data_IF_977468093950
#
_entry.id   IF_977468093950
#
_cell.length_a   1.000
_cell.length_b   1.000
_cell.length_c   1.000
_cell.angle_alpha   90.00
_cell.angle_beta   90.00
_cell.angle_gamma   90.00
#
_symmetry.space_group_name_H-M   'P 1'
#
loop_
_entity.id
_entity.type
_entity.pdbx_description
1 polymer ?
#
# COMPACT_ATOMS: atom_id res chain seq x y z
N UNK A 1 -36.94 -15.42 -26.33
CA UNK A 1 -35.73 -14.95 -25.19
C UNK A 1 -34.84 -14.99 -25.89
N UNK A 2 -33.64 -13.87 -26.16
CA UNK A 2 -32.59 -13.45 -26.80
C UNK A 2 -31.73 -14.08 -25.71
N UNK A 3 -31.02 -15.77 -26.25
CA UNK A 3 -29.44 -15.81 -25.31
C UNK A 3 -28.69 -14.52 -26.10
N UNK A 4 -28.53 -13.56 -24.75
CA UNK A 4 -27.19 -12.38 -24.87
C UNK A 4 -26.31 -13.57 -24.65
N UNK A 5 -25.19 -14.25 -25.58
CA UNK A 5 -23.84 -14.44 -24.92
C UNK A 5 -23.19 -13.54 -24.14
N UNK A 6 -22.64 -14.37 -22.78
CA UNK A 6 -21.94 -13.08 -21.96
C UNK A 6 -20.29 -12.54 -22.85
N UNK A 7 -20.60 -11.03 -22.73
CA UNK A 7 -20.05 -10.18 -23.29
C UNK A 7 -19.04 -10.48 -22.52
N UNK A 8 -17.84 -10.75 -23.58
CA UNK A 8 -16.22 -11.05 -22.86
C UNK A 8 -15.55 -9.19 -23.02
N UNK A 9 -15.30 -9.36 -21.55
CA UNK A 9 -14.51 -8.49 -21.73
C UNK A 9 -12.98 -8.18 -22.45
N UNK A 10 -12.42 -7.48 -23.00
CA UNK A 10 -11.18 -7.42 -23.23
C UNK A 10 -9.95 -7.13 -22.58
N UNK A 11 -9.06 -7.76 -22.34
CA UNK A 11 -8.20 -6.97 -21.14
C UNK A 11 -7.11 -6.61 -22.34
N UNK A 12 -6.49 -5.22 -21.60
CA UNK A 12 -5.41 -4.35 -22.71
C UNK A 12 -4.42 -4.11 -21.57
N UNK A 13 -2.94 -4.24 -22.39
CA UNK A 13 -2.12 -3.58 -21.62
C UNK A 13 -2.21 -2.19 -21.85
N UNK A 14 -1.35 -1.67 -20.73
CA UNK A 14 -1.26 -0.33 -20.34
C UNK A 14 0.19 0.04 -20.68
N UNK A 15 0.58 0.71 -21.48
CA UNK A 15 1.84 1.28 -21.27
C UNK A 15 1.99 2.92 -20.85
N UNK A 16 0.85 3.79 -20.76
CA UNK A 16 0.72 5.08 -20.25
C UNK A 16 -0.21 5.38 -19.47
N UNK A 17 0.48 6.12 -18.10
CA UNK A 17 -0.81 6.58 -17.19
C UNK A 17 -1.89 6.93 -16.98
N UNK A 18 -1.88 7.66 -18.58
CA UNK A 18 -2.88 8.40 -18.89
C UNK A 18 -4.03 8.05 -19.50
N UNK A 19 -4.18 6.52 -19.54
CA UNK A 19 -4.75 5.60 -19.48
C UNK A 19 -5.68 4.84 -18.64
N UNK A 20 -5.11 4.92 -17.61
CA UNK A 20 -5.67 4.53 -16.31
C UNK A 20 -7.17 5.40 -15.94
N UNK A 21 -8.08 4.03 -15.74
CA UNK A 21 -9.13 4.86 -15.24
C UNK A 21 -9.51 5.36 -13.45
N UNK A 22 -9.84 6.26 -13.76
CA UNK A 22 -10.37 6.61 -12.62
C UNK A 22 -11.73 6.06 -12.18
N UNK A 23 -12.08 6.05 -10.77
CA UNK A 23 -12.68 5.33 -9.59
C UNK A 23 -13.09 3.71 -9.57
N UNK A 24 -11.91 3.51 -9.56
CA UNK A 24 -11.55 1.73 -10.01
C UNK A 24 -11.36 1.26 -8.46
N UNK A 25 -11.03 1.50 -7.45
CA UNK A 25 -10.50 1.70 -6.16
C UNK A 25 -10.65 2.98 -4.98
N UNK A 26 -10.69 2.67 -3.78
CA UNK A 26 -11.34 3.76 -3.20
C UNK A 26 -10.18 4.58 -2.43
N UNK A 27 -9.06 3.73 -3.26
CA UNK A 27 -7.74 5.08 -3.41
C UNK A 27 -7.02 5.38 -4.70
N UNK A 28 -7.47 5.72 -5.70
CA UNK A 28 -7.48 6.13 -7.15
C UNK A 28 -6.05 6.84 -6.89
N UNK A 29 -5.60 7.42 -6.23
CA UNK A 29 -4.36 8.36 -6.39
C UNK A 29 -3.00 7.43 -6.06
N UNK A 30 -3.36 6.06 -5.22
CA UNK A 30 -2.60 5.35 -4.50
C UNK A 30 -2.19 4.45 -5.65
N UNK A 31 -3.75 3.98 -6.72
CA UNK A 31 -3.72 3.00 -7.41
C UNK A 31 -2.81 3.62 -8.78
N UNK A 32 -2.95 4.76 -8.88
CA UNK A 32 -2.17 5.35 -9.75
C UNK A 32 -0.48 5.27 -9.48
N UNK A 33 -0.11 5.92 -8.47
CA UNK A 33 1.05 5.37 -8.24
C UNK A 33 2.02 4.31 -8.27
N UNK A 34 1.48 3.13 -7.93
CA UNK A 34 1.17 1.64 -8.08
C UNK A 34 1.60 1.30 -9.34
N UNK A 35 0.79 1.77 -10.08
CA UNK A 35 0.93 1.59 -11.65
C UNK A 35 1.85 2.34 -12.06
N UNK A 36 1.91 3.10 -11.63
CA UNK A 36 3.52 3.99 -12.49
C UNK A 36 4.55 3.52 -11.79
N UNK A 37 4.57 3.29 -10.61
CA UNK A 37 6.06 2.13 -10.07
C UNK A 37 6.50 0.68 -10.97
N UNK A 38 5.22 0.24 -10.85
CA UNK A 38 5.03 -1.43 -11.94
C UNK A 38 5.79 -0.87 -13.28
N UNK A 39 5.38 0.13 -13.85
CA UNK A 39 5.55 0.60 -15.39
C UNK A 39 7.05 1.14 -15.69
N UNK A 40 7.27 1.91 -14.37
CA UNK A 40 8.95 2.08 -14.53
C UNK A 40 9.72 0.89 -13.80
N UNK A 41 9.29 0.15 -13.12
CA UNK A 41 10.26 -0.81 -12.77
C UNK A 41 10.05 -2.55 -13.83
N UNK A 42 9.80 -2.45 -15.00
CA UNK A 42 9.44 -3.65 -15.38
C UNK A 42 8.31 -4.43 -15.11
N UNK A 43 7.62 -3.96 -14.42
CA UNK A 43 6.14 -4.58 -13.95
C UNK A 43 4.75 -4.29 -14.94
N UNK A 44 4.19 -4.78 -14.84
CA UNK A 44 3.06 -5.01 -15.75
C UNK A 44 1.82 -4.24 -15.54
N UNK A 45 0.61 -3.36 -16.60
CA UNK A 45 -0.23 -2.76 -15.73
C UNK A 45 -1.86 -3.48 -17.49
N UNK A 46 -2.22 -4.11 -16.53
CA UNK A 46 -3.61 -4.54 -17.62
C UNK A 46 -4.93 -4.46 -17.33
N UNK A 47 -5.68 -3.46 -18.11
CA UNK A 47 -7.14 -2.65 -17.88
C UNK A 47 -8.07 -4.32 -18.53
N UNK A 48 -9.62 -3.98 -17.60
CA UNK A 48 -10.77 -4.67 -18.36
C UNK A 48 -11.46 -3.86 -18.51
N UNK A 49 -11.75 -3.63 -20.27
CA UNK A 49 -12.91 -2.88 -20.59
C UNK A 49 -14.00 -3.26 -20.99
N UNK A 50 -15.11 -3.38 -20.95
CA UNK A 50 -16.26 -4.26 -21.85
C UNK A 50 -16.42 -3.49 -23.02
N UNK A 51 -17.46 -4.37 -23.98
CA UNK A 51 -17.05 -3.90 -24.91
C UNK A 51 -18.26 -2.50 -25.37
N UNK A 52 -18.91 -2.14 -24.39
CA UNK A 52 -18.93 -0.56 -24.34
C UNK A 52 -18.37 0.31 -24.22
N UNK A 53 -16.97 -0.07 -24.13
CA UNK A 53 -15.94 1.10 -22.98
C UNK A 53 -15.78 1.22 -21.58
N UNK A 54 -16.94 0.73 -21.05
CA UNK A 54 -16.67 0.69 -19.62
C UNK A 54 -15.12 -0.14 -19.11
N UNK A 55 -14.40 0.37 -18.49
CA UNK A 55 -13.63 0.48 -17.18
C UNK A 55 -14.18 -0.71 -16.46
N UNK A 56 -14.17 -1.99 -16.04
CA UNK A 56 -14.25 -2.77 -14.81
C UNK A 56 -13.54 -2.65 -14.40
N UNK A 57 -12.02 -2.89 -14.68
CA UNK A 57 -11.04 -3.84 -13.73
C UNK A 57 -9.78 -3.13 -14.05
N UNK A 58 -8.91 -3.03 -12.71
CA UNK A 58 -7.06 -2.77 -13.47
C UNK A 58 -6.52 -4.44 -12.85
N UNK A 59 -5.54 -4.79 -13.23
CA UNK A 59 -4.42 -5.50 -12.73
C UNK A 59 -2.90 -4.91 -12.66
N UNK A 60 -2.03 -4.57 -11.64
CA UNK A 60 -1.00 -4.05 -11.79
C UNK A 60 -0.42 -5.42 -11.06
N UNK A 61 0.57 -5.87 -12.24
CA UNK A 61 1.85 -7.03 -11.20
C UNK A 61 3.44 -6.39 -11.20
N UNK A 62 3.41 -6.27 -10.23
CA UNK A 62 5.42 -6.42 -9.75
C UNK A 62 6.21 -7.03 -10.39
N UNK A 63 6.72 -7.25 -11.09
CA UNK A 63 7.67 -8.17 -11.70
C UNK A 63 9.01 -8.20 -10.74
N UNK A 64 9.01 -7.57 -9.73
CA UNK A 64 10.09 -7.79 -8.49
C UNK A 64 9.92 -8.70 -7.96
N UNK A 65 8.41 -8.49 -7.26
CA UNK A 65 8.13 -9.45 -5.69
C UNK A 65 7.15 -10.47 -6.51
N UNK A 66 7.29 -10.53 -7.72
CA UNK A 66 5.99 -11.74 -8.56
C UNK A 66 4.87 -11.34 -7.76
N UNK A 67 4.14 -10.39 -7.27
CA UNK A 67 2.98 -10.08 -6.73
C UNK A 67 2.01 -9.04 -7.45
N UNK A 68 0.87 -9.39 -7.27
CA UNK A 68 -0.11 -8.89 -8.22
C UNK A 68 -1.16 -8.18 -7.10
N UNK A 69 -1.61 -7.02 -8.00
CA UNK A 69 -2.87 -6.50 -7.13
C UNK A 69 -3.86 -5.93 -8.41
N UNK A 70 -5.21 -6.58 -7.99
CA UNK A 70 -6.31 -6.61 -8.41
C UNK A 70 -7.56 -5.32 -8.12
N UNK A 71 -7.93 -4.68 -9.31
CA UNK A 71 -9.16 -3.82 -9.10
C UNK A 71 -10.13 -4.82 -9.53
N UNK A 72 -11.39 -5.06 -9.03
CA UNK A 72 -12.06 -5.47 -10.05
C UNK A 72 -13.49 -4.97 -9.19
N UNK A 73 -14.75 -4.95 -10.25
CA UNK A 73 -16.21 -4.07 -9.99
C UNK A 73 -16.97 -5.59 -10.30
N UNK A 74 -16.77 -7.00 -10.56
CA UNK A 74 -17.61 -8.30 -10.36
C UNK A 74 -16.30 -9.42 -10.25
N UNK A 75 -17.14 -10.16 -9.92
CA UNK A 75 -16.16 -11.76 -9.95
C UNK A 75 -16.00 -12.15 -10.93
N UNK A 76 -16.52 -11.78 -12.21
CA UNK A 76 -15.82 -12.21 -13.67
C UNK A 76 -14.49 -11.79 -14.13
N UNK A 77 -14.44 -10.16 -14.00
CA UNK A 77 -13.85 -9.54 -13.81
C UNK A 77 -12.05 -9.69 -12.80
N UNK A 78 -12.48 -10.15 -11.75
CA UNK A 78 -11.58 -10.46 -10.96
C UNK A 78 -10.72 -12.27 -11.94
N UNK A 79 -11.73 -13.00 -11.87
CA UNK A 79 -11.44 -14.23 -12.45
C UNK A 79 -10.28 -14.55 -13.81
N UNK A 80 -10.97 -13.24 -14.38
CA UNK A 80 -10.10 -12.59 -15.58
C UNK A 80 -8.79 -12.65 -15.38
N UNK A 81 -8.53 -11.43 -14.40
CA UNK A 81 -6.97 -11.37 -14.03
C UNK A 81 -6.41 -11.92 -13.55
N UNK A 82 -6.93 -13.30 -12.17
CA UNK A 82 -6.51 -14.22 -11.70
C UNK A 82 -5.16 -15.24 -11.46
N UNK A 83 -5.56 -15.91 -13.22
CA UNK A 83 -4.89 -16.93 -14.06
C UNK A 83 -3.44 -15.91 -14.77
N UNK A 84 -3.31 -14.32 -15.07
CA UNK A 84 -2.71 -13.77 -16.25
C UNK A 84 -0.87 -13.66 -15.57
N UNK A 85 -0.42 -13.61 -14.72
CA UNK A 85 0.75 -13.78 -14.12
C UNK A 85 1.04 -14.71 -13.44
N UNK A 86 1.54 -15.56 -13.41
CA UNK A 86 2.64 -16.34 -12.29
C UNK A 86 3.05 -15.17 -11.04
N UNK A 87 2.05 -15.36 -10.12
CA UNK A 87 2.24 -14.26 -8.74
C UNK A 87 2.18 -15.25 -7.43
N UNK A 88 3.03 -14.61 -6.34
CA UNK A 88 3.08 -15.82 -5.51
C UNK A 88 1.64 -14.98 -4.64
N UNK A 89 2.11 -13.85 -4.67
CA UNK A 89 0.45 -13.21 -4.15
C UNK A 89 -0.35 -12.13 -4.76
N UNK A 90 -1.49 -12.20 -4.57
CA UNK A 90 -2.43 -11.52 -5.32
C UNK A 90 -3.49 -10.71 -3.76
N UNK A 91 -2.72 -9.55 -4.18
CA UNK A 91 -4.00 -8.17 -3.40
C UNK A 91 -5.18 -7.85 -4.00
N UNK A 92 -6.53 -7.38 -3.60
CA UNK A 92 -7.60 -7.43 -4.05
C UNK A 92 -8.60 -6.66 -3.07
N UNK A 93 -9.37 -5.73 -3.25
CA UNK A 93 -10.45 -5.20 -2.81
C UNK A 93 -11.42 -5.87 -2.98
N UNK A 94 -11.54 -6.54 -3.89
CA UNK A 94 -12.82 -7.32 -4.54
C UNK A 94 -12.80 -8.81 -3.36
N UNK A 95 -13.32 -9.51 -2.83
CA UNK A 95 -14.07 -10.61 -1.87
C UNK A 95 -14.50 -11.83 -3.19
N UNK A 96 -13.17 -12.09 -2.99
CA UNK A 96 -13.41 -13.77 -4.45
C UNK A 96 -14.31 -14.88 -3.49
N UNK A 97 -14.95 -15.89 -4.22
CA UNK A 97 -15.48 -17.02 -3.30
C UNK A 97 -14.45 -17.58 -2.63
N UNK A 98 -13.40 -17.83 -3.14
CA UNK A 98 -12.12 -18.48 -2.61
C UNK A 98 -11.50 -17.95 -1.01
N UNK A 99 -11.69 -18.73 0.07
CA UNK A 99 -11.08 -18.31 0.66
C UNK A 99 -9.76 -17.47 0.92
N UNK A 100 -9.72 -16.09 0.98
CA UNK A 100 -8.31 -15.70 1.46
C UNK A 100 -7.36 -16.27 2.28
N UNK A 101 -6.14 -15.93 2.10
CA UNK A 101 -5.26 -16.36 2.82
C UNK A 101 -5.07 -15.42 4.11
N UNK A 102 -5.22 -14.41 4.03
CA UNK A 102 -5.33 -12.97 4.91
C UNK A 102 -6.22 -11.93 4.46
N UNK A 103 -6.63 -11.56 5.12
CA UNK A 103 -7.45 -10.31 5.25
C UNK A 103 -7.31 -9.06 6.08
N UNK A 104 -6.98 -7.51 5.42
CA UNK A 104 -6.49 -6.26 5.59
C UNK A 104 -7.07 -5.41 5.92
N UNK A 105 -7.32 -5.06 7.01
CA UNK A 105 -8.22 -4.13 6.64
C UNK A 105 -7.47 -2.59 6.93
N UNK A 106 -8.52 -1.61 5.86
CA UNK A 106 -7.84 -0.40 4.94
C UNK A 106 -8.40 0.72 5.97
N UNK A 107 -7.48 1.35 7.48
CA UNK A 107 -7.74 2.21 8.15
C UNK A 107 -7.42 3.52 7.53
N UNK A 108 -7.98 4.54 7.95
CA UNK A 108 -7.99 6.00 7.24
C UNK A 108 -8.25 6.90 8.30
N UNK A 109 -6.90 8.02 8.44
CA UNK A 109 -7.38 8.97 9.19
C UNK A 109 -7.44 10.87 8.56
N UNK A 110 -8.40 11.25 9.31
CA UNK A 110 -8.12 12.46 9.04
C UNK A 110 -7.17 13.59 9.13
N UNK A 111 -6.41 13.41 8.79
CA UNK A 111 -5.06 14.45 9.03
C UNK A 111 -5.30 15.67 9.73
N UNK A 112 -6.15 16.98 9.03
CA UNK A 112 -6.47 17.68 9.65
C UNK A 112 -7.03 17.80 11.21
N UNK A 113 -8.29 17.01 11.17
CA UNK A 113 -8.81 16.67 12.57
C UNK A 113 -7.51 16.27 13.68
N UNK A 114 -6.62 15.45 12.86
CA UNK A 114 -5.30 14.70 13.92
C UNK A 114 -5.20 15.34 15.17
N UNK A 115 -4.87 15.43 16.20
CA UNK A 115 -4.09 16.24 16.97
C UNK A 115 -2.77 16.16 17.53
N UNK A 116 -2.32 17.00 17.34
CA UNK A 116 -0.46 17.62 17.53
C UNK A 116 -0.13 17.60 18.99
N UNK A 117 -0.62 16.97 19.76
CA UNK A 117 -0.42 17.05 21.09
C UNK A 117 0.31 16.08 21.57
N UNK A 118 1.38 15.44 21.03
CA UNK A 118 2.08 14.48 21.51
C UNK A 118 3.32 14.85 21.68
N UNK A 119 4.03 14.97 23.13
CA UNK A 119 5.06 15.57 23.30
C UNK A 119 6.40 14.17 23.04
N UNK A 120 7.17 14.63 21.81
CA UNK A 120 8.11 13.47 21.76
C UNK A 120 9.12 13.54 22.74
N UNK A 121 9.00 12.15 22.59
CA UNK A 121 9.98 11.19 23.74
C UNK A 121 11.73 11.02 23.17
N UNK A 122 11.69 10.70 21.66
CA UNK A 122 12.85 10.24 21.11
C UNK A 122 12.65 10.95 19.80
N UNK A 123 14.11 11.14 18.92
CA UNK A 123 14.46 12.06 18.13
C UNK A 123 13.58 11.31 16.25
N UNK A 124 13.01 11.93 15.93
CA UNK A 124 12.58 11.56 14.58
C UNK A 124 13.11 12.55 13.30
N UNK A 125 13.66 11.72 12.03
CA UNK A 125 13.95 12.29 11.20
C UNK A 125 13.77 11.63 9.81
N UNK A 126 13.31 12.45 8.99
CA UNK A 126 13.70 11.68 7.44
C UNK A 126 14.77 11.04 7.23
N UNK A 127 14.78 9.66 6.95
CA UNK A 127 16.02 9.17 6.15
C UNK A 127 16.22 9.01 4.66
N UNK A 128 17.68 9.63 4.65
CA UNK A 128 17.42 9.06 3.11
C UNK A 128 19.20 8.50 2.41
N UNK A 129 19.55 8.23 3.63
CA UNK A 129 20.44 6.92 3.05
C UNK A 129 19.90 5.97 3.21
N UNK A 130 20.25 5.24 1.87
CA UNK A 130 19.95 3.90 1.30
C UNK A 130 20.66 2.60 2.23
N UNK A 131 21.90 2.61 2.62
CA UNK A 131 22.69 1.86 3.18
C UNK A 131 22.12 1.99 4.43
N UNK A 132 22.15 3.10 5.39
CA UNK A 132 21.87 2.96 7.17
C UNK A 132 19.94 2.37 6.97
N UNK A 133 19.04 2.41 5.91
CA UNK A 133 17.85 1.82 5.79
C UNK A 133 17.68 0.30 4.93
N UNK A 134 18.74 -0.21 4.46
CA UNK A 134 18.92 -1.53 4.22
C UNK A 134 19.40 -1.98 5.40
N UNK A 135 20.42 -1.76 6.01
CA UNK A 135 20.87 -1.74 7.42
C UNK A 135 20.06 -2.91 8.39
N UNK A 136 18.62 -1.84 8.57
CA UNK A 136 18.01 -1.49 9.58
C UNK A 136 17.04 -2.87 8.80
N UNK A 137 16.49 -2.54 7.87
CA UNK A 137 15.40 -3.35 7.10
C UNK A 137 16.73 -5.19 6.93
N UNK A 138 17.45 -5.27 6.89
CA UNK A 138 18.36 -6.75 6.98
C UNK A 138 18.39 -7.17 8.22
N UNK A 139 18.18 -6.29 9.11
CA UNK A 139 18.56 -6.41 10.66
C UNK A 139 16.86 -7.45 11.06
N UNK A 140 15.55 -7.12 10.37
CA UNK A 140 14.21 -6.73 10.93
C UNK A 140 13.56 -7.12 9.97
N UNK A 141 13.35 -7.40 8.96
CA UNK A 141 12.98 -7.72 7.51
C UNK A 141 14.29 -8.82 6.81
N UNK A 142 14.76 -9.94 7.01
CA UNK A 142 15.30 -10.54 6.41
C UNK A 142 15.28 -10.81 4.50
N UNK A 143 14.04 -11.47 4.61
CA UNK A 143 13.57 -12.11 3.52
C UNK A 143 12.69 -11.46 2.22
N UNK A 144 13.20 -9.70 2.78
CA UNK A 144 12.55 -8.55 2.09
C UNK A 144 13.79 -8.17 0.92
N UNK A 145 13.46 -8.20 0.18
CA UNK A 145 14.12 -8.06 -1.12
C UNK A 145 14.05 -6.20 -1.30
N UNK A 146 15.62 -5.74 -0.89
CA UNK A 146 15.59 -4.30 -0.51
C UNK A 146 16.19 -3.46 -1.83
N UNK A 147 15.65 -4.05 -2.61
CA UNK A 147 16.04 -2.98 -4.04
C UNK A 147 14.95 -2.13 -4.23
N UNK A 148 14.20 -1.86 -4.41
CA UNK A 148 12.83 -1.05 -4.03
C UNK A 148 12.88 0.13 -3.00
N UNK A 149 14.14 0.05 -2.09
CA UNK A 149 14.12 1.39 -1.05
C UNK A 149 14.95 2.37 -2.01
N UNK A 150 16.02 2.38 -2.92
CA UNK A 150 16.80 3.18 -4.15
C UNK A 150 14.96 3.94 -4.73
N UNK A 151 14.59 2.96 -5.44
CA UNK A 151 13.54 3.15 -6.43
C UNK A 151 12.41 4.65 -5.41
N UNK A 152 11.85 3.64 -4.48
CA UNK A 152 11.24 4.59 -3.63
C UNK A 152 11.35 5.41 -3.18
N UNK A 153 12.58 6.06 -2.75
CA UNK A 153 13.13 7.16 -1.87
C UNK A 153 13.58 8.42 -3.41
N UNK A 154 13.52 7.44 -4.36
CA UNK A 154 13.86 8.13 -6.01
C UNK A 154 12.43 8.95 -6.18
N UNK A 155 11.30 8.11 -5.88
CA UNK A 155 9.99 8.47 -6.46
C UNK A 155 9.57 9.17 -5.74
N UNK A 156 10.32 9.38 -4.87
CA UNK A 156 9.56 10.67 -3.68
C UNK A 156 9.14 10.33 -2.22
N UNK A 157 9.18 8.70 -2.20
CA UNK A 157 9.06 8.67 -0.65
C UNK A 157 9.34 8.78 0.66
N UNK A 158 9.03 8.87 1.82
CA UNK A 158 9.50 9.34 2.88
C UNK A 158 10.10 8.51 3.81
N UNK A 159 11.01 8.14 4.29
CA UNK A 159 11.46 7.04 5.15
C UNK A 159 11.28 7.86 6.77
N UNK A 160 10.38 7.46 7.61
CA UNK A 160 10.74 8.23 8.88
C UNK A 160 11.33 7.26 9.60
N UNK A 161 12.41 7.44 10.34
CA UNK A 161 13.04 6.92 11.17
C UNK A 161 13.00 7.60 13.07
N UNK A 162 13.32 6.82 13.78
CA UNK A 162 13.40 6.94 15.48
C UNK A 162 14.95 6.14 15.84
N UNK A 163 16.00 7.16 16.33
CA UNK A 163 16.96 6.61 16.51
C UNK A 163 17.39 6.85 18.07
N UNK A 164 17.52 5.65 18.77
CA UNK A 164 18.32 6.11 20.12
C UNK A 164 19.59 5.09 19.99
N UNK A 165 20.16 6.23 20.52
CA UNK A 165 22.46 5.96 20.23
C UNK A 165 22.74 6.46 19.36
N UNK A 166 22.20 7.00 18.21
CA UNK A 166 22.54 7.25 16.72
C UNK A 166 21.89 5.48 16.00
N UNK A 167 21.36 4.38 16.54
CA UNK A 167 20.98 3.58 15.84
C UNK A 167 19.24 3.54 15.25
N UNK A 168 18.86 3.52 14.44
CA UNK A 168 17.66 3.25 13.87
C UNK A 168 17.02 1.54 14.69
N UNK A 169 16.21 2.64 15.39
CA UNK A 169 14.64 1.49 16.44
C UNK A 169 13.49 1.32 15.92
N UNK A 170 13.32 2.33 14.97
CA UNK A 170 12.06 2.30 14.51
C UNK A 170 12.27 2.99 13.39
N UNK A 171 11.31 2.64 12.66
CA UNK A 171 10.97 3.11 11.06
C UNK A 171 9.36 2.87 10.66
N UNK A 172 9.21 3.94 9.38
CA UNK A 172 7.68 4.01 9.01
C UNK A 172 8.04 4.74 7.58
N UNK A 173 7.39 4.18 6.70
CA UNK A 173 7.66 4.44 4.95
C UNK A 173 6.23 4.92 4.86
N UNK A 174 6.11 5.92 3.84
CA UNK A 174 5.37 6.81 3.43
C UNK A 174 5.15 7.23 1.69
N UNK A 175 4.20 7.34 1.36
CA UNK A 175 3.82 7.43 -0.25
C UNK A 175 2.93 8.43 -0.13
N UNK A 176 3.33 9.95 -0.90
CA UNK A 176 1.79 10.85 -1.03
C UNK A 176 1.87 10.96 -2.47
N UNK A 177 0.26 11.03 -2.80
CA UNK A 177 -0.23 11.23 -3.88
C UNK A 177 -1.31 12.16 -4.22
N UNK A 178 -1.11 13.17 -4.64
CA UNK A 178 -1.76 14.89 -3.98
C UNK A 178 -1.98 14.74 -2.60
N UNK A 179 -3.02 14.74 -2.19
CA UNK A 179 -3.58 15.05 -0.91
C UNK A 179 -4.02 13.67 0.00
N UNK A 180 -3.43 12.66 -0.59
CA UNK A 180 -3.44 11.35 0.05
C UNK A 180 -2.01 10.55 0.46
N UNK A 181 -2.28 10.05 1.44
CA UNK A 181 -0.48 9.42 1.84
C UNK A 181 -0.83 7.93 2.39
N UNK A 182 -0.35 7.30 1.89
CA UNK A 182 -0.11 5.74 2.35
C UNK A 182 0.83 5.25 3.16
N UNK A 183 0.84 4.58 4.18
CA UNK A 183 2.05 4.71 5.32
C UNK A 183 2.13 2.78 5.22
N UNK A 184 3.43 2.66 4.97
CA UNK A 184 3.39 1.44 4.78
C UNK A 184 5.03 0.81 5.40
N UNK A 185 5.52 -0.73 6.06
CA UNK A 185 6.77 -0.91 6.09
C UNK A 185 7.19 -0.04 7.30
N UNK A 186 5.79 -0.37 8.20
CA UNK A 186 6.10 0.07 9.76
C UNK A 186 6.38 -0.82 10.98
N UNK A 187 7.89 -0.48 11.21
CA UNK A 187 8.69 -1.85 12.43
C UNK A 187 9.28 -0.86 13.47
N UNK A 188 9.24 -1.57 14.54
CA UNK A 188 10.15 -1.14 15.61
C UNK A 188 10.73 -2.49 15.83
N UNK A 189 11.99 -2.48 16.32
CA UNK A 189 12.87 -3.53 17.12
C UNK A 189 11.99 -4.34 18.56
N UNK A 190 11.73 -5.39 18.39
CA UNK A 190 11.27 -6.24 19.79
C UNK A 190 11.55 -5.53 21.13
N UNK A 191 12.95 -5.68 21.06
CA UNK A 191 13.38 -4.51 22.70
C UNK A 191 13.05 -3.41 22.86
N UNK A 192 12.60 -2.39 21.71
CA UNK A 192 11.90 -1.04 21.87
C UNK A 192 10.60 -1.14 21.71
N UNK A 193 9.75 -1.88 21.77
CA UNK A 193 8.31 -1.70 21.86
C UNK A 193 8.22 -1.23 22.63
N UNK A 194 6.94 -0.71 22.89
CA UNK A 194 5.84 -0.17 24.36
C UNK A 194 6.79 1.21 25.25
N UNK A 195 7.89 1.89 24.54
CA UNK A 195 8.61 3.03 24.33
C UNK A 195 7.95 4.17 24.01
N UNK A 196 6.73 3.63 23.32
CA UNK A 196 5.77 4.99 22.86
C UNK A 196 6.63 5.40 21.08
N UNK A 197 7.71 4.38 20.46
CA UNK A 197 8.66 5.11 19.43
C UNK A 197 7.25 5.37 17.88
N UNK A 198 6.59 4.22 17.92
CA UNK A 198 5.24 4.27 16.83
C UNK A 198 4.89 5.83 17.37
N UNK A 199 4.41 6.28 18.74
CA UNK A 199 3.95 7.52 18.99
C UNK A 199 4.70 8.73 18.21
N UNK A 200 5.58 8.55 18.31
CA UNK A 200 6.69 9.91 17.89
C UNK A 200 6.56 9.89 16.40
N UNK A 201 6.99 8.82 15.74
CA UNK A 201 6.55 8.55 14.38
C UNK A 201 5.69 8.72 13.84
N UNK A 202 4.64 8.84 14.32
CA UNK A 202 3.09 8.97 13.96
C UNK A 202 3.48 10.75 13.52
N UNK A 203 3.62 11.04 14.98
CA UNK A 203 3.30 12.86 15.97
C UNK A 203 4.39 13.01 14.52
N UNK A 204 5.65 13.08 13.92
CA UNK A 204 6.28 13.43 12.91
C UNK A 204 5.64 13.63 11.79
N UNK A 205 5.11 12.37 10.60
CA UNK A 205 4.68 12.28 10.34
C UNK A 205 3.25 13.05 9.60
N UNK A 206 2.60 13.34 10.94
CA UNK A 206 1.45 14.15 10.74
C UNK A 206 1.99 15.78 10.49
N UNK A 207 2.38 16.09 11.13
CA UNK A 207 2.80 17.52 11.29
C UNK A 207 4.05 17.52 9.77
N UNK A 208 4.47 16.97 8.88
CA UNK A 208 5.09 16.86 8.10
C UNK A 208 3.50 17.04 6.48
N UNK A 209 2.67 15.76 7.12
CA UNK A 209 1.18 15.89 5.90
C UNK A 209 0.52 17.07 6.13
N UNK A 210 0.57 17.55 7.40
CA UNK A 210 -0.13 19.07 7.41
C UNK A 210 0.82 20.35 6.93
N UNK A 211 1.85 20.00 7.18
CA UNK A 211 2.75 21.06 6.00
C UNK A 211 2.82 20.84 4.63
N UNK A 212 2.27 19.88 3.97
CA UNK A 212 2.59 19.95 2.79
C UNK A 212 0.56 19.69 2.19
N UNK A 213 -0.14 19.92 3.06
CA UNK A 213 -1.57 20.02 2.65
C UNK A 213 -1.72 18.67 2.24
N UNK A 214 -1.53 17.21 3.03
CA UNK A 214 -2.17 16.16 2.51
C UNK A 214 -2.97 16.22 3.64
N UNK A 215 -4.56 15.54 3.44
CA UNK A 215 -5.44 16.04 4.38
C UNK A 215 -5.90 14.59 4.92
N UNK A 216 -5.34 13.03 4.12
CA UNK A 216 -5.77 11.19 4.27
C UNK A 216 -4.36 10.46 4.51
N UNK A 217 -4.50 10.22 5.96
CA UNK A 217 -3.14 8.87 5.81
C UNK A 217 -3.73 7.75 5.86
N UNK A 218 -3.70 6.52 5.12
CA UNK A 218 -3.99 5.78 4.59
C UNK A 218 -3.18 4.85 5.65
N UNK A 219 -3.42 3.25 6.14
CA UNK A 219 -2.78 2.10 6.09
C UNK A 219 -3.81 1.10 6.27
N UNK A 220 -2.79 -0.06 5.58
CA UNK A 220 -3.23 -1.14 5.88
C UNK A 220 -3.07 -2.40 6.89
N UNK A 221 -3.48 -2.79 7.43
CA UNK A 221 -3.25 -3.56 8.59
C UNK A 221 -3.73 -5.07 8.91
N UNK A 222 -3.14 -5.99 8.49
CA UNK A 222 -3.99 -7.49 8.52
C UNK A 222 -4.61 -7.43 9.53
N UNK A 223 -6.25 -8.08 9.82
CA UNK A 223 -6.48 -8.17 10.90
C UNK A 223 -6.03 -9.11 12.11
N UNK A 224 -5.08 -9.81 11.20
CA UNK A 224 -4.46 -10.74 12.59
C UNK A 224 -2.84 -10.05 13.36
N UNK A 225 -2.72 -8.39 13.38
CA UNK A 225 -2.25 -7.65 13.62
C UNK A 225 -2.31 -6.34 14.77
N UNK A 226 -2.85 -7.18 15.93
CA UNK A 226 -3.99 -6.70 16.79
C UNK A 226 -3.19 -5.42 17.39
N UNK A 227 -1.55 -5.64 17.50
CA UNK A 227 -0.74 -4.03 18.29
C UNK A 227 -0.88 -2.95 17.32
N UNK A 228 -0.46 -3.48 15.63
CA UNK A 228 -0.64 -2.28 14.82
C UNK A 228 -2.93 -1.63 14.79
N UNK A 229 -3.63 -2.54 14.61
CA UNK A 229 -5.34 -2.29 14.79
C UNK A 229 -4.99 -1.34 15.83
N UNK A 230 -4.75 -1.70 17.15
CA UNK A 230 -4.77 -1.65 18.38
C UNK A 230 -4.21 0.23 18.35
N UNK A 231 -2.81 0.39 17.48
CA UNK A 231 -2.30 2.02 17.46
C UNK A 231 -3.29 2.75 16.55
N UNK A 232 -3.06 2.11 15.21
CA UNK A 232 -4.55 2.95 14.80
C UNK A 232 -5.66 3.38 15.41
N UNK A 233 -6.26 2.77 15.95
CA UNK A 233 -7.91 3.08 16.57
C UNK A 233 -7.23 3.94 17.42
N UNK A 234 -6.43 3.96 18.48
CA UNK A 234 -6.15 4.77 19.72
C UNK A 234 -5.24 6.24 18.68
N UNK A 235 -5.10 6.64 17.65
CA UNK A 235 -4.81 7.08 16.99
C UNK A 235 -5.64 8.30 16.15
N UNK A 236 -7.17 7.34 16.40
CA UNK A 236 -8.31 8.24 15.70
C UNK A 236 -9.12 7.53 14.38
N UNK A 237 -8.06 6.61 13.88
CA UNK A 237 -8.50 6.14 12.45
C UNK A 237 -9.20 5.27 12.10
N UNK A 238 -10.01 5.17 11.30
CA UNK A 238 -10.97 4.00 11.23
C UNK A 238 -10.92 3.25 9.69
N UNK A 239 -11.33 2.14 10.23
CA UNK A 239 -11.81 1.06 9.11
C UNK A 239 -12.37 2.01 8.12
N UNK A 240 -12.59 1.90 6.87
CA UNK A 240 -13.01 2.09 5.59
C UNK A 240 -13.15 1.71 4.58
N UNK A 241 -12.52 0.30 4.52
CA UNK A 241 -12.32 -0.82 3.45
C UNK A 241 -11.81 -2.16 3.96
N UNK A 242 -11.74 -2.86 3.07
CA UNK A 242 -10.82 -4.12 3.04
C UNK A 242 -9.88 -4.31 2.23
N UNK A 243 -8.94 -5.26 2.39
CA UNK A 243 -8.17 -6.17 0.90
C UNK A 243 -7.74 -7.40 1.05
N UNK A 244 -8.38 -8.37 0.32
CA UNK A 244 -8.36 -9.82 0.45
C UNK A 244 -6.39 -10.06 -0.43
N UNK A 245 -6.18 -11.06 0.52
CA UNK A 245 -4.39 -11.62 -0.10
C UNK A 245 -4.58 -13.14 -0.22
N UNK A 246 -4.79 -13.26 -1.51
CA UNK A 246 -4.52 -14.70 -2.42
C UNK A 246 -3.08 -15.40 -2.44
N UNK A 247 -3.20 -16.83 -2.38
CA UNK A 247 -2.02 -16.97 -2.64
C UNK A 247 -2.52 -17.91 -4.14
N UNK A 248 -1.79 -17.57 -4.83
CA UNK A 248 -2.56 -18.25 -6.73
C UNK A 248 -1.15 -20.24 -6.06
N UNK A 249 -2.38 -21.06 -6.03
CA UNK A 249 -1.63 -22.46 -5.20
C UNK A 249 -0.66 -22.54 -6.44
N UNK A 250 0.48 -23.50 -5.71
CA UNK A 250 1.55 -24.01 -6.95
C UNK A 250 1.10 -25.06 -7.05
#
# INVERSE_FOLDING_TARGET
MRNSSPQVSEIKSIKQLGDLPKGLSFFDPILHYEAKEALEADGEVYLSESPEGHKNGLFIYDGYEATGTIFAKSREVFDDFYPLKPSSYIFSEYEAAEHPKEVWNIWQLDVDKAPLNHRFKHHVNMEHNVEEIERFMALTQPETNRKWISVALKNGDKCFVVRIANRIVGMAWMTIVGEVARSHGLYVEPQFRRMGIMKDNLQARLIYLKSRHVHTLINEIPESNIPSSSHAANAGEKIVGKIFLYTTGS
#
